data_IF_569631620736
#
_entry.id   IF_569631620736
#
_cell.length_a   1.000
_cell.length_b   1.000
_cell.length_c   1.000
_cell.angle_alpha   90.00
_cell.angle_beta   90.00
_cell.angle_gamma   90.00
#
_symmetry.space_group_name_H-M   'P 1'
#
loop_
_entity.id
_entity.type
_entity.pdbx_description
1 polymer ?
#
# COMPACT_ATOMS: atom_id res chain seq x y z
N UNK A 1 9.16 9.11 -8.71
CA UNK A 1 9.66 7.68 -8.84
C UNK A 1 9.85 7.18 -9.85
N UNK A 2 10.67 6.13 -10.13
CA UNK A 2 10.96 5.33 -11.43
C UNK A 2 9.99 4.25 -11.62
N UNK A 3 8.95 3.89 -10.39
CA UNK A 3 8.39 2.65 -10.66
C UNK A 3 6.66 2.97 -10.03
N UNK A 4 6.40 4.54 -10.56
CA UNK A 4 4.44 4.35 -10.66
C UNK A 4 3.86 3.75 -12.22
N UNK A 5 2.99 4.25 -12.19
CA UNK A 5 2.33 3.72 -12.88
C UNK A 5 1.02 4.92 -13.03
N UNK A 6 1.05 5.90 -12.21
CA UNK A 6 -0.01 7.02 -12.66
C UNK A 6 0.42 7.98 -13.81
N UNK A 7 1.28 8.17 -14.02
CA UNK A 7 1.71 8.26 -15.81
C UNK A 7 0.53 7.63 -16.75
N UNK A 8 0.48 6.45 -16.47
CA UNK A 8 -0.17 5.46 -17.80
C UNK A 8 -1.25 5.78 -17.41
N UNK A 9 -1.65 5.70 -16.14
CA UNK A 9 -3.12 5.81 -15.33
C UNK A 9 -4.15 6.85 -15.84
N UNK A 10 -3.10 8.01 -16.08
CA UNK A 10 -4.03 9.23 -16.67
C UNK A 10 -4.98 9.41 -17.33
N UNK A 11 -5.00 8.94 -18.44
CA UNK A 11 -5.98 9.48 -19.56
C UNK A 11 -6.62 8.11 -19.19
N UNK A 12 -7.25 6.97 -18.72
CA UNK A 12 -7.76 6.20 -18.27
C UNK A 12 -8.76 6.87 -17.53
N UNK A 13 -7.94 7.45 -16.19
CA UNK A 13 -8.79 7.57 -15.11
C UNK A 13 -9.40 9.16 -15.78
N UNK A 14 -9.48 9.79 -16.49
CA UNK A 14 -9.52 11.20 -16.84
C UNK A 14 -10.67 10.65 -17.56
N UNK A 15 -10.81 9.21 -18.67
CA UNK A 15 -12.06 9.27 -19.31
C UNK A 15 -12.90 8.85 -18.78
N UNK A 16 -12.83 7.79 -17.63
CA UNK A 16 -13.43 7.21 -16.70
C UNK A 16 -14.41 8.31 -16.02
N UNK A 17 -13.57 8.53 -15.44
CA UNK A 17 -14.21 9.93 -14.33
C UNK A 17 -15.36 10.76 -14.84
N UNK A 18 -15.43 10.97 -15.88
CA UNK A 18 -16.10 11.54 -16.91
C UNK A 18 -17.91 10.80 -17.56
N UNK A 19 -17.59 9.37 -17.91
CA UNK A 19 -17.99 8.71 -18.64
C UNK A 19 -18.72 7.60 -17.33
N UNK A 20 -18.51 7.63 -16.18
CA UNK A 20 -18.66 6.57 -15.44
C UNK A 20 -19.65 6.88 -13.86
N UNK A 21 -20.28 6.39 -13.14
CA UNK A 21 -20.67 6.93 -11.77
C UNK A 21 -19.72 6.89 -10.23
N UNK A 22 -18.60 6.22 -11.04
CA UNK A 22 -17.79 6.11 -10.13
C UNK A 22 -17.34 7.48 -9.09
N UNK A 23 -17.02 7.64 -8.38
CA UNK A 23 -16.66 8.85 -7.75
C UNK A 23 -14.52 8.37 -7.35
N UNK A 24 -13.96 9.19 -7.61
CA UNK A 24 -12.05 9.31 -7.92
C UNK A 24 -11.47 10.14 -6.90
N UNK A 25 -10.99 9.06 -6.09
CA UNK A 25 -10.41 9.72 -4.86
C UNK A 25 -8.70 9.40 -5.24
N UNK A 26 -8.04 10.60 -5.91
CA UNK A 26 -6.15 9.91 -6.04
C UNK A 26 -5.55 10.96 -4.80
N UNK A 27 -5.14 9.65 -4.69
CA UNK A 27 -3.68 10.02 -3.33
C UNK A 27 -2.42 9.40 -3.54
N UNK A 28 -1.64 10.52 -3.60
CA UNK A 28 0.04 10.47 -4.39
C UNK A 28 0.69 10.32 -3.06
N UNK A 29 1.78 9.83 -2.67
CA UNK A 29 2.88 9.14 -2.15
C UNK A 29 3.23 10.55 -1.95
N UNK A 30 3.58 11.67 -0.73
CA UNK A 30 4.63 12.86 -0.76
C UNK A 30 5.52 13.42 -1.48
N UNK A 31 6.55 12.41 -1.87
CA UNK A 31 7.63 12.46 -3.16
C UNK A 31 7.73 11.99 -4.16
N UNK A 32 5.93 11.98 -4.73
CA UNK A 32 5.40 12.04 -5.92
C UNK A 32 5.76 13.77 -6.69
N UNK A 33 6.28 13.25 -8.41
CA UNK A 33 6.65 14.31 -8.99
C UNK A 33 5.51 15.17 -8.98
N UNK A 34 5.46 16.91 -8.69
CA UNK A 34 4.63 17.83 -8.83
C UNK A 34 4.19 17.38 -9.79
N UNK A 35 4.79 17.77 -11.33
CA UNK A 35 4.08 18.06 -12.51
C UNK A 35 2.91 16.69 -12.62
N UNK A 36 3.48 15.52 -12.32
CA UNK A 36 2.34 14.41 -12.33
C UNK A 36 1.12 15.06 -11.42
N UNK A 37 1.29 15.34 -10.12
CA UNK A 37 0.16 15.32 -9.25
C UNK A 37 -0.94 16.82 -9.72
N UNK A 38 0.37 17.43 -10.40
CA UNK A 38 -0.45 19.03 -10.86
C UNK A 38 -1.38 18.41 -12.74
N UNK A 39 -1.24 17.48 -12.97
CA UNK A 39 -1.72 16.83 -14.37
C UNK A 39 -2.92 16.44 -13.88
N UNK A 40 -2.57 15.42 -12.91
CA UNK A 40 -4.50 15.06 -12.07
C UNK A 40 -5.37 16.08 -11.09
N UNK A 41 -4.65 16.96 -10.73
CA UNK A 41 -5.83 18.12 -10.44
C UNK A 41 -6.23 19.29 -11.25
N UNK A 42 -5.60 19.06 -13.08
CA UNK A 42 -6.45 19.75 -13.97
C UNK A 42 -7.40 19.00 -14.58
N UNK A 43 -7.26 17.52 -14.38
CA UNK A 43 -8.72 16.80 -14.56
C UNK A 43 -9.52 16.63 -13.37
N UNK A 44 -9.44 16.97 -12.15
CA UNK A 44 -10.75 17.12 -11.27
C UNK A 44 -11.89 17.76 -11.92
N UNK A 45 -12.56 17.65 -10.57
CA UNK A 45 -14.33 17.41 -11.44
C UNK A 45 -15.06 16.81 -10.36
N UNK A 46 -16.43 16.50 -10.79
CA UNK A 46 -17.46 16.36 -9.87
C UNK A 46 -16.94 14.64 -9.51
N UNK A 47 -16.61 13.83 -10.15
CA UNK A 47 -16.50 12.45 -9.75
C UNK A 47 -15.15 12.09 -9.47
N UNK A 48 -14.07 12.91 -9.43
CA UNK A 48 -12.98 13.38 -9.72
C UNK A 48 -12.15 14.17 -8.26
N UNK A 49 -11.46 13.38 -6.76
CA UNK A 49 -10.70 14.59 -6.16
C UNK A 49 -9.19 13.85 -6.03
N UNK A 50 -8.23 14.95 -6.18
CA UNK A 50 -6.83 14.76 -5.73
C UNK A 50 -6.79 15.47 -3.74
N UNK A 51 -6.50 14.09 -3.43
CA UNK A 51 -6.37 14.41 -1.83
C UNK A 51 -4.91 14.38 -1.19
N UNK A 52 -4.20 15.35 -0.18
CA UNK A 52 -3.11 15.98 0.11
C UNK A 52 -2.97 15.16 1.65
N UNK A 53 -3.78 16.30 2.40
CA UNK A 53 -4.03 16.51 3.26
C UNK A 53 -4.57 15.47 4.55
N UNK A 54 -5.27 14.62 3.95
CA UNK A 54 -6.02 13.26 5.22
C UNK A 54 -5.57 11.89 4.99
N UNK A 55 -5.96 11.75 6.67
CA UNK A 55 -5.14 10.45 7.03
C UNK A 55 -5.85 9.39 5.80
N UNK A 56 -5.27 8.74 5.42
CA UNK A 56 -4.75 7.76 4.26
C UNK A 56 -6.12 6.36 5.20
N UNK A 57 -6.20 6.42 6.12
CA UNK A 57 -6.67 5.04 7.31
C UNK A 57 -8.36 5.80 6.74
N UNK A 58 -8.79 6.87 6.30
CA UNK A 58 -9.73 7.08 6.54
C UNK A 58 -10.36 7.09 5.13
N UNK A 59 -9.59 7.21 4.01
CA UNK A 59 -9.72 7.08 2.55
C UNK A 59 -10.02 5.56 2.37
N UNK A 60 -9.36 5.15 2.74
CA UNK A 60 -9.25 3.55 2.71
C UNK A 60 -10.59 2.58 3.07
N UNK A 61 -10.90 3.27 4.54
CA UNK A 61 -12.18 2.90 4.98
C UNK A 61 -13.24 3.07 4.25
N UNK A 62 -13.59 4.01 3.37
CA UNK A 62 -14.53 4.91 2.67
C UNK A 62 -14.49 4.16 1.06
N UNK A 63 -13.46 3.64 0.26
CA UNK A 63 -13.46 3.27 -0.51
C UNK A 63 -13.97 1.90 -1.20
N UNK A 64 -14.26 1.52 -1.61
CA UNK A 64 -15.16 0.05 -2.32
C UNK A 64 -13.85 -0.85 -2.54
N UNK A 65 -13.23 -0.26 -3.88
CA UNK A 65 -11.77 -0.69 -4.67
C UNK A 65 -11.20 0.15 -4.57
N UNK A 66 -9.64 -0.34 -4.87
CA UNK A 66 -8.47 0.52 -4.71
C UNK A 66 -7.82 0.09 -5.86
N UNK A 67 -7.24 1.48 -6.76
CA UNK A 67 -6.59 1.02 -8.04
C UNK A 67 -4.78 1.20 -7.17
N UNK A 68 -3.94 0.63 -7.61
CA UNK A 68 -2.39 1.02 -7.40
C UNK A 68 -1.45 0.11 -7.97
N UNK A 69 -0.20 0.75 -7.84
CA UNK A 69 1.23 0.30 -8.35
C UNK A 69 1.68 -0.83 -7.36
N UNK A 70 2.78 -0.73 -6.75
CA UNK A 70 3.23 -1.59 -6.45
C UNK A 70 3.62 -0.90 -4.87
N UNK A 71 2.78 -1.14 -3.46
CA UNK A 71 2.48 -0.58 -2.30
C UNK A 71 2.32 -1.37 -1.49
N UNK A 72 2.90 -0.87 -0.18
CA UNK A 72 2.41 -1.49 0.58
C UNK A 72 1.08 -1.20 1.86
N UNK A 73 0.46 0.30 1.17
CA UNK A 73 -0.74 0.62 1.10
C UNK A 73 -2.12 -0.80 0.76
N UNK A 74 -1.70 -1.73 -0.32
CA UNK A 74 -2.38 -3.00 -0.87
C UNK A 74 -2.21 -3.19 0.47
N UNK A 75 -1.62 -3.78 1.37
CA UNK A 75 -1.58 -5.07 2.60
C UNK A 75 -2.52 -4.08 3.71
N UNK A 76 -2.32 -2.38 3.89
CA UNK A 76 -3.75 -1.90 4.76
C UNK A 76 -5.46 -2.39 4.09
N UNK A 77 -5.32 -2.33 2.22
CA UNK A 77 -6.74 -2.11 2.39
C UNK A 77 -7.01 -3.56 2.52
N UNK A 78 -6.24 -4.77 1.98
CA UNK A 78 -6.49 -5.70 2.50
C UNK A 78 -6.96 -6.44 3.56
N UNK A 79 -6.42 -5.72 4.60
CA UNK A 79 -6.58 -6.18 6.14
C UNK A 79 -8.44 -5.76 6.29
N UNK A 80 -8.97 -4.54 5.29
CA UNK A 80 -10.17 -3.92 5.13
C UNK A 80 -11.48 -5.24 4.22
N UNK A 81 -10.43 -5.90 3.78
CA UNK A 81 -11.45 -7.14 3.37
C UNK A 81 -11.51 -6.71 1.76
N UNK A 82 -10.95 -5.87 1.20
CA UNK A 82 -11.51 -5.01 0.17
C UNK A 82 -10.50 -5.20 -1.16
N UNK A 83 -11.00 -5.02 -2.48
CA UNK A 83 -9.96 -5.75 -3.82
C UNK A 83 -9.39 -4.56 -4.01
N UNK A 84 -8.25 -5.03 -4.35
CA UNK A 84 -7.51 -4.01 -5.59
C UNK A 84 -7.12 -4.20 -6.74
N UNK A 85 -6.62 -3.54 -7.35
CA UNK A 85 -6.42 -3.59 -8.73
C UNK A 85 -5.12 -2.66 -9.33
N UNK A 86 -4.60 -3.71 -9.75
CA UNK A 86 -2.97 -3.28 -9.77
C UNK A 86 -2.41 -3.46 -11.10
N UNK A 87 -1.37 -2.29 -11.66
CA UNK A 87 -0.87 -2.61 -13.07
C UNK A 87 0.42 -2.89 -12.89
N UNK A 88 1.02 -3.58 -13.70
CA UNK A 88 2.40 -3.89 -14.19
C UNK A 88 2.89 -4.30 -12.65
N UNK A 89 2.27 -5.24 -11.79
CA UNK A 89 2.54 -5.01 -10.05
C UNK A 89 4.01 -6.42 -10.25
N UNK A 90 5.17 -6.10 -9.72
CA UNK A 90 6.38 -7.19 -9.64
C UNK A 90 6.05 -8.23 -9.08
N UNK A 91 5.21 -8.15 -7.91
CA UNK A 91 4.77 -9.06 -7.02
C UNK A 91 3.25 -9.90 -7.21
N UNK A 92 2.54 -10.17 -8.16
CA UNK A 92 0.97 -10.65 -8.96
C UNK A 92 0.89 -11.93 -7.72
N UNK A 93 -0.29 -11.69 -6.94
CA UNK A 93 -0.84 -12.43 -6.16
C UNK A 93 -2.01 -12.72 -5.79
N UNK A 94 -3.01 -14.03 -5.62
CA UNK A 94 -4.36 -14.44 -6.23
C UNK A 94 -5.28 -13.49 -5.31
N UNK A 95 -4.97 -12.68 -4.41
CA UNK A 95 -5.77 -11.65 -3.50
C UNK A 95 -5.30 -10.43 -4.36
N UNK A 96 -4.93 -9.90 -5.31
CA UNK A 96 -4.82 -8.71 -5.96
C UNK A 96 -5.62 -9.07 -7.40
N UNK A 97 -6.09 -7.98 -8.28
CA UNK A 97 -5.95 -8.25 -10.16
C UNK A 97 -4.86 -7.54 -10.38
N UNK A 98 -4.39 -8.03 -11.05
CA UNK A 98 -2.81 -7.69 -11.64
C UNK A 98 -3.22 -7.70 -13.54
N UNK A 99 -3.56 -6.24 -13.46
CA UNK A 99 -3.10 -5.62 -15.00
C UNK A 99 -2.26 -5.56 -15.82
N UNK A 100 -2.01 -5.85 -16.86
CA UNK A 100 -1.30 -5.44 -17.73
C UNK A 100 -0.79 -4.02 -19.06
N UNK A 101 -2.26 -3.64 -18.83
CA UNK A 101 -2.04 -2.47 -19.66
C UNK A 101 -3.63 -1.38 -18.94
N UNK A 102 -3.05 -0.45 -19.01
CA UNK A 102 -4.39 0.98 -18.29
C UNK A 102 -5.34 0.42 -19.20
N UNK A 103 -5.60 0.09 -20.30
CA UNK A 103 -7.07 -0.28 -21.16
C UNK A 103 -7.78 -1.15 -20.47
N UNK A 104 -7.16 -2.36 -19.79
CA UNK A 104 -8.21 -2.85 -18.91
C UNK A 104 -8.75 -2.71 -17.97
N UNK A 105 -8.37 -1.23 -17.25
CA UNK A 105 -8.72 -0.94 -16.20
C UNK A 105 -10.44 -0.74 -15.85
N UNK A 106 -11.01 -0.44 -16.78
CA UNK A 106 -12.50 -0.31 -17.43
C UNK A 106 -13.03 -1.84 -17.14
N UNK A 107 -12.68 -2.95 -17.66
CA UNK A 107 -13.31 -3.96 -17.39
C UNK A 107 -13.07 -4.86 -15.75
N UNK A 108 -11.63 -4.13 -15.82
CA UNK A 108 -11.32 -4.92 -14.46
C UNK A 108 -12.32 -4.17 -13.51
N UNK A 109 -11.97 -3.26 -13.21
CA UNK A 109 -13.17 -2.50 -11.99
C UNK A 109 -14.43 -2.70 -12.53
N UNK A 110 -15.11 -3.34 -13.78
CA UNK A 110 -16.68 -3.45 -13.46
C UNK A 110 -16.86 -5.32 -13.46
N UNK A 111 -15.89 -5.75 -13.68
CA UNK A 111 -16.10 -7.31 -13.40
C UNK A 111 -16.00 -7.20 -11.61
N UNK A 112 -14.98 -6.51 -10.70
CA UNK A 112 -15.08 -6.48 -9.36
C UNK A 112 -16.38 -5.96 -8.88
N UNK A 113 -16.38 -5.06 -9.52
CA UNK A 113 -18.31 -4.51 -8.82
C UNK A 113 -19.17 -5.85 -9.31
N UNK A 114 -19.31 -6.63 -10.51
CA UNK A 114 -20.31 -7.13 -10.72
C UNK A 114 -20.25 -8.09 -9.89
N UNK A 115 -19.46 -8.94 -9.90
CA UNK A 115 -18.74 -10.00 -8.87
C UNK A 115 -18.10 -10.08 -7.65
N UNK A 116 -18.64 -10.06 -6.64
CA UNK A 116 -17.49 -9.44 -5.53
C UNK A 116 -16.88 -11.04 -4.65
N UNK A 117 -17.37 -12.35 -4.87
CA UNK A 117 -17.43 -13.24 -4.75
C UNK A 117 -15.98 -13.74 -4.50
N UNK A 118 -15.14 -14.30 -6.03
CA UNK A 118 -14.21 -15.17 -5.93
C UNK A 118 -12.92 -13.73 -4.87
N UNK A 119 -12.89 -12.94 -5.82
CA UNK A 119 -11.53 -12.21 -5.64
C UNK A 119 -12.00 -11.81 -3.55
N UNK A 120 -12.69 -11.32 -3.06
CA UNK A 120 -13.13 -11.29 -1.81
C UNK A 120 -12.99 -12.46 -1.07
N UNK A 121 -12.88 -13.68 -1.27
CA UNK A 121 -12.69 -14.40 -0.70
C UNK A 121 -10.91 -14.92 -0.28
N UNK A 122 -10.50 -14.48 -1.61
CA UNK A 122 -8.70 -14.52 -1.50
C UNK A 122 -8.30 -13.47 -0.87
N UNK A 123 -9.11 -12.07 -0.71
CA UNK A 123 -8.57 -11.38 0.40
C UNK A 123 -9.01 -11.47 1.38
N UNK A 124 -9.50 -11.94 1.62
CA UNK A 124 -9.93 -12.37 3.16
C UNK A 124 -8.90 -13.57 4.02
N UNK A 125 -8.91 -14.50 2.80
CA UNK A 125 -7.88 -15.54 2.93
C UNK A 125 -6.16 -14.41 3.39
N UNK A 126 -5.30 -13.64 2.58
CA UNK A 126 -4.81 -13.11 2.59
C UNK A 126 -4.88 -12.31 3.94
N UNK A 127 -5.67 -11.29 4.13
CA UNK A 127 -5.73 -10.62 5.23
C UNK A 127 -5.67 -11.48 6.75
N UNK A 128 -6.11 -12.58 7.00
CA UNK A 128 -6.15 -13.58 7.84
C UNK A 128 -4.50 -14.12 8.06
N UNK A 129 -3.59 -14.16 6.80
CA UNK A 129 -2.69 -14.43 7.20
C UNK A 129 -1.61 -13.36 7.17
N UNK A 130 -1.82 -12.17 6.95
CA UNK A 130 -1.69 -10.62 6.80
C UNK A 130 -1.40 -10.14 8.78
N UNK A 131 -2.64 -10.73 9.12
CA UNK A 131 -2.84 -10.43 10.36
C UNK A 131 -4.18 -10.98 11.40
N UNK A 132 -3.84 -11.88 12.04
CA UNK A 132 -5.09 -12.94 12.69
C UNK A 132 -5.55 -12.26 13.33
N UNK A 133 -5.46 -10.75 14.23
CA UNK A 133 -6.03 -10.94 15.17
C UNK A 133 -6.67 -9.51 14.99
N UNK A 134 -7.73 -9.09 15.23
CA UNK A 134 -8.54 -8.06 15.19
C UNK A 134 -9.29 -7.50 16.28
N UNK A 135 -8.64 -7.97 17.24
CA UNK A 135 -9.09 -7.33 18.57
C UNK A 135 -8.42 -6.33 19.52
N UNK A 136 -7.87 -5.87 18.47
CA UNK A 136 -6.47 -4.12 19.61
C UNK A 136 -5.60 -4.46 20.35
N UNK A 137 -5.56 -5.78 20.85
CA UNK A 137 -4.59 -6.37 21.55
C UNK A 137 -3.14 -6.64 21.05
N UNK A 138 -2.83 -6.42 20.26
CA UNK A 138 -1.44 -6.66 19.00
C UNK A 138 -0.35 -6.04 19.98
N UNK A 139 -0.29 -4.73 20.45
CA UNK A 139 0.67 -3.89 21.09
C UNK A 139 1.18 -4.46 22.05
N UNK A 140 -0.26 -5.21 23.52
CA UNK A 140 -0.14 -6.29 24.60
C UNK A 140 0.60 -7.30 24.38
N UNK A 141 0.43 -8.00 23.14
CA UNK A 141 0.92 -9.43 23.00
C UNK A 141 2.39 -9.01 22.34
N UNK A 142 2.73 -8.08 21.50
CA UNK A 142 4.36 -7.51 21.69
C UNK A 142 5.04 -7.17 23.00
N UNK A 143 4.53 -6.81 24.42
CA UNK A 143 5.18 -6.45 25.09
C UNK A 143 4.89 -7.76 26.04
N UNK A 144 4.29 -8.54 25.69
CA UNK A 144 4.13 -9.83 26.47
C UNK A 144 5.10 -10.65 25.87
N UNK A 145 5.57 -10.27 24.58
CA UNK A 145 6.19 -11.84 24.11
C UNK A 145 7.89 -10.67 24.36
N UNK A 146 7.97 -9.54 24.68
CA UNK A 146 9.27 -9.60 25.11
C UNK A 146 9.53 -9.67 26.41
N UNK A 147 8.14 -9.81 26.95
CA UNK A 147 8.50 -9.99 28.88
C UNK A 147 9.31 -11.02 29.22
N UNK A 148 8.12 -12.28 27.83
CA UNK A 148 8.73 -14.02 28.29
C UNK A 148 10.04 -14.01 27.22
N UNK A 149 10.69 -13.27 26.62
CA UNK A 149 11.77 -13.16 25.82
C UNK A 149 13.01 -12.89 27.16
N UNK A 150 13.00 -11.84 27.63
CA UNK A 150 13.91 -11.25 28.79
C UNK A 150 13.55 -12.46 30.23
N UNK A 151 12.49 -13.19 30.01
CA UNK A 151 13.03 -14.31 31.18
C UNK A 151 13.38 -15.26 31.10
N UNK A 152 13.75 -15.65 29.52
CA UNK A 152 14.27 -16.80 28.99
C UNK A 152 15.76 -16.68 29.14
N UNK A 153 16.72 -17.74 28.89
CA UNK A 153 17.99 -18.04 28.89
C UNK A 153 18.77 -18.14 27.59
N UNK A 154 19.28 -16.76 26.86
CA UNK A 154 19.07 -16.75 25.69
C UNK A 154 21.19 -17.00 25.77
N UNK A 155 21.43 -17.76 26.00
CA UNK A 155 22.98 -18.23 25.90
C UNK A 155 23.12 -18.99 24.93
N UNK A 156 22.15 -19.01 24.19
CA UNK A 156 22.59 -20.03 22.75
C UNK A 156 22.69 -19.19 21.60
N UNK A 157 21.92 -17.76 21.91
CA UNK A 157 22.09 -16.95 20.81
C UNK A 157 23.49 -16.16 20.78
N UNK A 158 24.18 -16.37 19.31
CA UNK A 158 26.07 -15.65 19.33
C UNK A 158 26.23 -14.19 19.67
N UNK A 159 26.50 -13.70 20.21
CA UNK A 159 26.66 -12.14 20.38
C UNK A 159 27.01 -11.31 19.09
N UNK A 160 26.15 -10.44 19.10
CA UNK A 160 26.34 -9.47 17.87
C UNK A 160 27.64 -9.39 17.65
N UNK A 161 27.85 -8.43 16.46
CA UNK A 161 29.20 -9.20 16.21
C UNK A 161 29.55 -7.48 15.90
N UNK A 162 31.01 -7.19 16.72
CA UNK A 162 31.01 -5.54 16.76
C UNK A 162 30.89 -4.68 15.73
N UNK A 163 31.09 -5.01 14.48
CA UNK A 163 30.99 -4.54 13.50
C UNK A 163 31.74 -2.78 13.34
N UNK A 164 33.02 -2.82 14.22
CA UNK A 164 33.81 -1.29 14.02
C UNK A 164 34.20 -1.30 12.69
N UNK A 165 34.45 -1.58 12.19
CA UNK A 165 34.72 -1.07 10.86
C UNK A 165 33.80 -0.61 9.85
N UNK A 166 32.11 -0.87 9.92
CA UNK A 166 31.22 -0.34 9.62
C UNK A 166 30.75 0.75 10.34
N UNK A 167 31.19 0.64 11.72
CA UNK A 167 30.76 1.59 12.17
C UNK A 167 31.62 2.87 12.00
N UNK A 168 33.16 2.92 11.44
CA UNK A 168 34.22 3.77 11.47
C UNK A 168 33.21 4.23 10.02
N UNK A 169 33.08 3.91 9.38
CA UNK A 169 32.81 3.68 7.55
C UNK A 169 31.13 4.57 7.65
N UNK A 170 30.43 4.15 8.77
CA UNK A 170 29.61 5.34 8.69
C UNK A 170 29.31 6.59 9.73
N UNK A 171 30.21 6.53 10.25
CA UNK A 171 30.58 7.87 10.72
C UNK A 171 31.17 9.06 10.12
N UNK A 172 32.59 8.48 9.04
CA UNK A 172 32.89 9.17 8.26
C UNK A 172 31.99 9.81 7.24
N UNK A 173 31.18 8.80 6.93
CA UNK A 173 30.21 9.03 5.62
C UNK A 173 29.36 10.00 6.56
N UNK A 174 28.65 9.82 7.29
CA UNK A 174 27.73 10.80 7.94
C UNK A 174 28.40 12.04 8.57
N UNK A 175 29.44 12.24 8.70
CA UNK A 175 30.63 13.19 9.45
C UNK A 175 30.21 13.21 10.74
N UNK A 176 29.54 11.76 11.44
CA UNK A 176 29.12 12.07 12.71
C UNK A 176 30.60 11.45 14.33
N UNK A 177 30.78 12.08 14.84
CA UNK A 177 31.98 12.13 15.89
C UNK A 177 31.68 11.96 16.86
N UNK A 178 30.44 12.23 17.32
CA UNK A 178 30.05 12.42 18.72
C UNK A 178 29.84 10.95 19.60
N UNK A 179 31.02 10.79 20.71
CA UNK A 179 31.19 9.74 21.61
C UNK A 179 29.54 9.37 22.13
#
# INVERSE_FOLDING_TARGET
PKLTSAAELHDSIRKLSKQQSWFWIIKFHPKMDSKLVDQYREIEGKNLKVIEKNSIARLLKSAELMVSDTSSVIGEFALLKKPTITLNNAIPDDYIINISSHTELESAINAVLADKTAIYKEVAAYAKQLHPYYDGQSSRRVLQAVTNISEKNLNYLKPKPKNIFRHIKMRMKLNYWKF
#
